data_IF_692303965750
#
_entry.id   IF_692303965750
#
_cell.length_a   1.000
_cell.length_b   1.000
_cell.length_c   1.000
_cell.angle_alpha   90.00
_cell.angle_beta   90.00
_cell.angle_gamma   90.00
#
_symmetry.space_group_name_H-M   'P 1'
#
loop_
_entity.id
_entity.type
_entity.pdbx_description
1 polymer ?
#
# COMPACT_ATOMS: atom_id res chain seq x y z
N UNK A 1 -26.99 13.25 -8.91
CA UNK A 1 -25.61 13.65 -9.27
C UNK A 1 -25.15 13.49 -8.21
N UNK A 2 -24.16 12.27 -9.10
CA UNK A 2 -23.11 11.69 -8.30
C UNK A 2 -22.17 12.02 -7.85
N UNK A 3 -21.68 10.89 -6.41
CA UNK A 3 -20.72 10.89 -5.92
C UNK A 3 -19.59 11.58 -6.64
N UNK A 4 -18.74 13.12 -6.68
CA UNK A 4 -17.72 13.65 -6.81
C UNK A 4 -16.52 13.37 -6.46
N UNK A 5 -16.48 11.84 -5.96
CA UNK A 5 -15.36 12.19 -5.14
C UNK A 5 -13.99 10.87 -6.02
N UNK A 6 -13.95 11.46 -7.22
CA UNK A 6 -12.84 10.43 -7.88
C UNK A 6 -11.57 11.43 -8.22
N UNK A 7 -11.37 13.19 -8.06
CA UNK A 7 -10.12 13.84 -7.87
C UNK A 7 -9.78 13.67 -6.73
N UNK A 8 -10.09 14.50 -5.50
CA UNK A 8 -9.41 14.24 -4.28
C UNK A 8 -9.15 12.98 -3.71
N UNK A 9 -9.95 12.51 -3.39
CA UNK A 9 -9.92 11.03 -2.71
C UNK A 9 -9.19 10.07 -3.52
N UNK A 10 -9.15 9.53 -4.69
CA UNK A 10 -8.59 9.24 -5.57
C UNK A 10 -6.98 9.63 -5.33
N UNK A 11 -6.81 10.79 -5.23
CA UNK A 11 -5.00 11.58 -5.15
C UNK A 11 -5.06 11.19 -3.84
N UNK A 12 -5.51 10.53 -2.33
CA UNK A 12 -5.22 10.11 -1.04
C UNK A 12 -4.47 9.45 -1.34
N UNK A 13 -5.64 8.38 -2.33
CA UNK A 13 -5.44 6.67 -2.10
C UNK A 13 -4.44 6.71 -2.73
N UNK A 14 -3.89 7.27 -4.07
CA UNK A 14 -2.32 7.37 -4.63
C UNK A 14 -1.28 7.71 -4.13
N UNK A 15 -1.64 9.02 -3.03
CA UNK A 15 -0.51 9.33 -2.30
C UNK A 15 -0.01 7.81 -1.14
N UNK A 16 -1.12 7.52 -0.68
CA UNK A 16 -0.69 6.37 0.24
C UNK A 16 -0.49 5.33 -0.25
N UNK A 17 -0.85 4.88 -1.31
CA UNK A 17 -0.41 3.63 -1.95
C UNK A 17 1.06 3.56 -2.37
N UNK A 18 1.38 5.18 -2.75
CA UNK A 18 3.31 5.81 -2.82
C UNK A 18 4.00 5.35 -1.49
N UNK A 19 3.59 6.01 -0.66
CA UNK A 19 3.64 5.76 0.67
C UNK A 19 4.04 4.12 1.09
N UNK A 20 3.02 3.54 0.75
CA UNK A 20 2.97 2.38 1.21
C UNK A 20 3.80 1.20 0.70
N UNK A 21 4.39 1.48 -0.83
CA UNK A 21 5.21 0.75 -1.13
C UNK A 21 6.87 1.31 -1.29
N UNK A 22 7.29 2.19 -0.59
CA UNK A 22 8.23 3.32 -0.67
C UNK A 22 8.42 2.32 0.59
N UNK A 23 7.61 2.34 2.30
CA UNK A 23 7.84 1.92 3.31
C UNK A 23 8.00 0.13 2.67
N UNK A 24 7.18 -0.38 2.26
CA UNK A 24 7.52 -1.52 1.52
C UNK A 24 8.93 -2.13 1.01
N UNK A 25 9.52 -1.65 0.23
CA UNK A 25 10.62 -1.15 -0.10
C UNK A 25 11.93 -1.14 0.91
N UNK A 26 11.81 -0.21 1.55
CA UNK A 26 12.76 0.27 2.85
C UNK A 26 12.35 -1.01 4.15
N UNK A 27 11.33 -1.95 4.12
CA UNK A 27 11.56 -3.08 5.42
C UNK A 27 12.63 -4.00 5.12
N UNK A 28 13.16 -4.83 6.13
CA UNK A 28 14.03 -6.24 6.15
C UNK A 28 13.29 -6.72 5.45
N UNK A 29 12.38 -7.10 5.02
CA UNK A 29 11.82 -8.12 4.26
C UNK A 29 12.47 -8.39 2.98
N UNK A 30 12.43 -10.01 2.90
CA UNK A 30 13.03 -10.89 1.56
C UNK A 30 12.60 -10.11 0.35
N UNK A 31 13.11 -9.77 -0.86
CA UNK A 31 12.77 -9.31 -1.97
C UNK A 31 11.38 -9.70 -2.28
N UNK A 32 11.41 -11.45 -2.31
CA UNK A 32 10.12 -11.72 -2.57
C UNK A 32 8.78 -10.98 -2.00
N UNK A 33 9.04 -11.29 -0.92
CA UNK A 33 8.01 -10.47 -0.03
C UNK A 33 7.67 -8.82 -0.25
N UNK A 34 8.86 -8.53 -0.60
CA UNK A 34 8.96 -6.90 -1.34
C UNK A 34 7.98 -6.49 -2.47
N UNK A 35 8.44 -7.44 -3.26
CA UNK A 35 7.41 -7.79 -4.46
C UNK A 35 5.84 -7.88 -4.55
N UNK A 36 5.83 -9.15 -3.77
CA UNK A 36 4.55 -9.20 -3.30
C UNK A 36 3.73 -8.45 -3.09
N UNK A 37 3.72 -7.56 -1.95
CA UNK A 37 3.45 -6.03 -1.31
C UNK A 37 3.06 -5.13 -2.28
N UNK A 38 4.35 -5.29 -3.01
CA UNK A 38 4.49 -3.96 -4.08
C UNK A 38 3.04 -4.37 -5.44
N UNK A 39 2.96 -5.80 -5.56
CA UNK A 39 1.72 -6.54 -6.77
C UNK A 39 0.42 -6.07 -5.90
N UNK A 40 0.44 -6.63 -4.60
CA UNK A 40 -1.05 -6.53 -3.91
C UNK A 40 -1.20 -5.11 -4.24
N UNK A 41 -0.88 -4.17 -3.24
CA UNK A 41 -0.95 -2.59 -3.65
C UNK A 41 -1.20 -2.07 -4.90
N UNK A 42 -0.77 -2.29 -5.66
CA UNK A 42 -0.63 -1.80 -7.20
C UNK A 42 -2.26 -2.56 -8.00
N UNK A 43 -2.58 -3.92 -7.85
CA UNK A 43 -3.55 -4.51 -7.98
C UNK A 43 -4.95 -4.13 -7.03
N UNK A 44 -4.54 -3.88 -5.97
CA UNK A 44 -5.95 -3.97 -4.97
C UNK A 44 -5.26 -2.08 -4.76
N UNK A 45 -5.64 -1.27 -5.06
CA UNK A 45 -5.10 -0.26 -4.27
C UNK A 45 -5.35 0.16 -2.38
N UNK A 46 -6.95 0.30 -2.66
CA UNK A 46 -7.77 0.14 -1.37
C UNK A 46 -7.34 -0.81 -0.12
N UNK A 47 -7.60 -2.35 -0.85
CA UNK A 47 -7.36 -3.49 0.04
C UNK A 47 -6.28 -3.45 0.11
N UNK A 48 -5.11 -3.10 -0.53
CA UNK A 48 -3.76 -3.77 -0.91
C UNK A 48 -3.56 -2.35 0.09
N UNK A 49 -3.37 -1.11 0.47
CA UNK A 49 -2.83 -0.18 1.23
C UNK A 49 -3.99 -0.80 2.65
N UNK A 50 -4.97 -1.06 2.75
CA UNK A 50 -5.53 -1.61 4.28
C UNK A 50 -4.77 -2.76 4.19
N UNK A 51 -4.58 -3.87 3.63
CA UNK A 51 -3.51 -5.06 4.29
C UNK A 51 -2.11 -4.87 4.61
N UNK A 52 -1.67 -3.65 4.00
CA UNK A 52 -0.43 -3.27 4.16
C UNK A 52 -0.36 -2.72 5.72
N UNK A 53 -1.51 -1.91 6.06
CA UNK A 53 -1.12 -1.27 7.49
C UNK A 53 -1.07 -2.59 8.31
N UNK A 54 -2.03 -3.37 7.86
CA UNK A 54 -2.16 -4.09 9.41
C UNK A 54 -0.65 -5.34 9.26
N UNK A 55 -0.23 -5.66 7.73
CA UNK A 55 0.34 -6.96 7.80
C UNK A 55 1.60 -6.75 6.87
N UNK A 56 2.12 -5.55 6.95
CA UNK A 56 2.89 -4.54 5.93
C UNK A 56 4.42 -5.25 6.70
N UNK A 57 5.52 -5.61 5.26
CA UNK A 57 6.69 -5.78 5.69
C UNK A 57 7.37 -5.27 6.49
N UNK A 58 8.31 -6.01 7.39
CA UNK A 58 9.17 -5.36 8.33
C UNK A 58 8.68 -5.07 9.74
N UNK A 59 7.36 -5.32 10.33
CA UNK A 59 7.00 -5.41 11.59
C UNK A 59 7.53 -6.30 12.54
N UNK A 60 8.36 -5.74 13.18
CA UNK A 60 9.73 -6.40 13.59
C UNK A 60 8.53 -7.01 14.91
N UNK A 61 8.48 -7.96 15.16
CA UNK A 61 7.55 -8.49 16.69
C UNK A 61 9.18 -8.31 17.69
N UNK A 62 8.24 -7.23 18.34
CA UNK A 62 9.37 -7.74 19.69
C UNK A 62 8.60 -8.54 20.51
#
# INVERSE_FOLDING_TARGET
MGIEVSGILGLLILVFDIWAIIQAMQSSATTGSKILWVLLILFLPVLGFVFWLFLGPGRKKI
#
